data_IF_104650129582
#
_entry.id   IF_104650129582
#
_cell.length_a   1.000
_cell.length_b   1.000
_cell.length_c   1.000
_cell.angle_alpha   90.00
_cell.angle_beta   90.00
_cell.angle_gamma   90.00
#
_symmetry.space_group_name_H-M   'P 1'
#
loop_
_entity.id
_entity.type
_entity.pdbx_description
1 polymer ?
#
# COMPACT_ATOMS: atom_id res chain seq x y z
N UNK A 1 -2.62 -9.51 -9.29
CA UNK A 1 -3.84 -8.61 -9.90
C UNK A 1 -4.57 -9.66 -9.91
N UNK A 2 -5.74 -9.85 -9.24
CA UNK A 2 -6.79 -10.61 -9.82
C UNK A 2 -7.30 -9.80 -10.88
N UNK A 3 -7.82 -10.94 -11.78
CA UNK A 3 -8.90 -10.20 -13.27
C UNK A 3 -10.03 -10.50 -12.23
N UNK A 4 -10.99 -9.40 -11.43
CA UNK A 4 -11.83 -9.59 -11.03
C UNK A 4 -13.34 -10.10 -11.72
N UNK A 5 -13.42 -11.54 -11.26
CA UNK A 5 -14.92 -11.92 -11.58
C UNK A 5 -15.51 -11.40 -10.19
N UNK A 6 -16.74 -11.44 -10.59
CA UNK A 6 -18.06 -11.15 -9.35
C UNK A 6 -18.47 -9.66 -9.18
N UNK A 7 -18.31 -8.91 -10.26
CA UNK A 7 -19.36 -7.70 -10.15
C UNK A 7 -18.20 -6.39 -9.74
N UNK A 8 -16.85 -6.87 -9.17
CA UNK A 8 -16.27 -5.45 -8.67
C UNK A 8 -15.77 -4.81 -10.20
N UNK A 9 -15.39 -3.61 -9.42
CA UNK A 9 -15.14 -2.71 -11.00
C UNK A 9 -13.53 -3.09 -11.33
N UNK A 10 -13.31 -3.10 -12.85
CA UNK A 10 -11.91 -3.58 -13.00
C UNK A 10 -10.80 -2.25 -12.97
N UNK A 11 -9.93 -3.24 -11.58
CA UNK A 11 -9.11 -2.47 -10.71
C UNK A 11 -7.66 -2.78 -12.00
N UNK A 12 -7.59 -0.90 -12.64
CA UNK A 12 -6.16 -1.43 -13.67
C UNK A 12 -4.67 -0.70 -12.77
N UNK A 13 -4.28 -2.29 -12.61
CA UNK A 13 -3.46 -2.02 -11.46
C UNK A 13 -2.01 -2.54 -12.56
N UNK A 14 -1.90 -2.58 -14.00
CA UNK A 14 -0.55 -2.41 -14.58
C UNK A 14 0.41 -1.19 -14.81
N UNK A 15 -0.45 -0.34 -14.71
CA UNK A 15 -0.13 0.99 -15.06
C UNK A 15 0.81 1.66 -13.88
N UNK A 16 0.06 0.90 -12.57
CA UNK A 16 0.86 1.02 -11.43
C UNK A 16 2.24 0.41 -11.30
N UNK A 17 1.60 -0.85 -11.08
CA UNK A 17 2.90 -2.07 -11.57
C UNK A 17 4.11 -1.31 -12.41
N UNK A 18 3.71 -1.30 -13.61
CA UNK A 18 4.47 -0.49 -14.57
C UNK A 18 5.48 0.85 -13.85
N UNK A 19 4.63 1.63 -13.19
CA UNK A 19 5.27 2.61 -12.84
C UNK A 19 6.30 2.21 -11.58
N UNK A 20 6.30 1.44 -10.93
CA UNK A 20 7.04 1.05 -9.79
C UNK A 20 8.19 0.40 -10.63
N UNK A 21 7.90 -0.73 -11.61
CA UNK A 21 9.15 -1.72 -12.24
C UNK A 21 10.16 0.11 -12.71
N UNK A 22 9.51 0.47 -13.76
CA UNK A 22 10.26 2.04 -13.76
C UNK A 22 11.13 2.56 -12.99
N UNK A 23 10.34 3.08 -11.70
CA UNK A 23 11.30 3.16 -10.44
C UNK A 23 12.39 2.67 -10.37
N UNK A 24 12.35 0.76 -9.88
CA UNK A 24 12.76 0.30 -9.27
C UNK A 24 14.09 -0.45 -10.19
N UNK A 25 14.34 -0.33 -11.61
CA UNK A 25 15.20 -1.12 -12.56
C UNK A 25 16.67 -1.08 -12.13
N UNK A 26 16.89 0.46 -11.37
CA UNK A 26 18.19 0.68 -11.33
C UNK A 26 18.59 0.81 -9.90
N UNK A 27 17.97 -0.16 -8.78
CA UNK A 27 17.38 1.24 -7.14
C UNK A 27 17.26 -0.24 -6.33
N UNK A 28 16.83 -1.64 -6.87
CA UNK A 28 16.07 -1.93 -6.16
C UNK A 28 16.11 -3.83 -6.62
N UNK A 29 16.00 -4.43 -5.99
CA UNK A 29 15.76 -6.31 -6.61
C UNK A 29 13.85 -6.20 -6.44
N UNK A 30 13.15 -6.19 -7.39
CA UNK A 30 11.73 -6.22 -7.60
C UNK A 30 11.49 -8.21 -7.48
N UNK A 31 10.29 -8.37 -6.76
CA UNK A 31 10.04 -8.96 -6.97
C UNK A 31 8.20 -8.91 -6.91
N UNK A 32 7.65 -9.81 -8.20
CA UNK A 32 5.96 -9.19 -8.45
C UNK A 32 5.37 -10.70 -8.74
N UNK A 33 4.12 -10.27 -7.61
CA UNK A 33 3.43 -11.46 -7.67
C UNK A 33 2.09 -10.91 -8.49
N UNK A 34 1.55 -11.92 -9.74
CA UNK A 34 0.56 -11.72 -10.40
C UNK A 34 -0.35 -13.05 -9.88
N UNK A 35 -1.57 -12.43 -8.80
CA UNK A 35 -2.14 -13.29 -8.08
C UNK A 35 -2.26 -13.74 -7.00
N UNK A 36 -1.33 -13.67 -6.30
CA UNK A 36 -0.83 -14.40 -4.97
C UNK A 36 -1.83 -14.93 -4.15
N UNK A 37 -1.94 -15.95 -3.23
CA UNK A 37 -2.89 -16.02 -2.04
C UNK A 37 -2.13 -15.04 -1.31
N UNK A 38 -2.59 -15.19 -0.02
CA UNK A 38 -2.35 -14.04 1.42
C UNK A 38 -1.35 -14.98 1.87
N UNK A 39 -1.49 -16.28 1.64
CA UNK A 39 -0.44 -17.47 2.74
C UNK A 39 0.97 -17.00 1.53
N UNK A 40 0.85 -16.92 0.73
CA UNK A 40 2.21 -16.66 -0.50
C UNK A 40 2.86 -15.29 0.03
N UNK A 41 1.86 -13.83 0.06
CA UNK A 41 2.44 -12.84 0.50
C UNK A 41 3.24 -12.97 2.08
N UNK A 42 1.73 -13.21 2.50
CA UNK A 42 2.63 -13.35 4.17
C UNK A 42 4.27 -14.48 4.11
N UNK A 43 4.22 -15.40 3.71
CA UNK A 43 5.75 -16.59 3.36
C UNK A 43 6.77 -16.09 2.77
N UNK A 44 6.36 -14.94 1.66
CA UNK A 44 7.68 -14.61 0.57
C UNK A 44 7.88 -13.34 1.74
N UNK A 45 7.36 -12.83 2.39
CA UNK A 45 7.54 -11.35 3.48
C UNK A 45 8.41 -11.86 4.51
N UNK A 46 7.94 -12.82 5.54
CA UNK A 46 8.68 -13.41 6.28
C UNK A 46 9.52 -13.90 6.24
N UNK A 47 10.04 -15.04 4.89
CA UNK A 47 11.34 -16.12 4.18
C UNK A 47 11.96 -15.21 3.75
N UNK A 48 11.76 -13.37 3.12
CA UNK A 48 12.83 -12.52 2.24
C UNK A 48 12.77 -11.16 3.46
N UNK A 49 14.01 -11.00 3.10
CA UNK A 49 13.99 -9.82 3.96
C UNK A 49 13.87 -8.40 3.00
N UNK A 50 12.59 -8.21 3.42
CA UNK A 50 12.10 -7.35 2.20
C UNK A 50 11.72 -6.32 2.69
N UNK A 51 12.14 -4.79 2.06
CA UNK A 51 12.18 -3.74 2.71
C UNK A 51 10.73 -2.73 2.67
N UNK A 52 10.10 -2.74 1.15
CA UNK A 52 8.71 -2.53 0.87
C UNK A 52 8.20 -3.92 0.31
N UNK A 53 6.83 -3.29 0.72
CA UNK A 53 5.51 -4.24 0.17
C UNK A 53 4.71 -3.60 -0.49
N UNK A 54 4.84 -3.55 -1.42
CA UNK A 54 3.35 -2.96 -1.94
C UNK A 54 2.06 -3.85 -2.41
N UNK A 55 0.98 -3.84 -2.05
CA UNK A 55 -0.20 -4.16 -2.33
C UNK A 55 -1.43 -3.57 -2.92
N UNK A 56 -1.24 -3.85 -4.32
CA UNK A 56 -2.13 -3.29 -5.20
C UNK A 56 -3.49 -4.38 -5.56
N UNK A 57 -4.72 -3.88 -4.70
CA UNK A 57 -5.44 -5.22 -4.77
C UNK A 57 -7.07 -4.81 -4.58
N UNK A 58 -8.00 -5.19 -4.20
CA UNK A 58 -9.18 -4.79 -3.53
C UNK A 58 -8.92 -4.84 -1.79
N UNK A 59 -9.87 -4.16 -1.66
CA UNK A 59 -10.48 -4.47 0.08
C UNK A 59 -11.37 -4.38 0.46
N UNK A 60 -11.95 -5.43 1.26
CA UNK A 60 -13.21 -5.64 1.36
C UNK A 60 -13.84 -4.96 3.21
N UNK A 61 -14.46 -4.15 3.03
CA UNK A 61 -14.97 -3.69 4.45
C UNK A 61 -16.40 -4.23 5.26
N UNK A 62 -15.30 -5.15 6.41
CA UNK A 62 -17.09 -5.92 6.69
C UNK A 62 -17.33 -4.61 7.82
N UNK A 63 -18.78 -4.21 7.81
CA UNK A 63 -19.40 -3.07 8.54
C UNK A 63 -20.06 -3.81 9.63
N UNK A 64 -19.88 -4.76 9.93
CA UNK A 64 -20.77 -5.70 11.25
C UNK A 64 -19.13 -6.28 12.23
N UNK A 65 -18.17 -6.71 11.60
CA UNK A 65 -17.08 -6.64 12.31
C UNK A 65 -15.61 -6.31 11.73
N UNK A 66 -15.07 -4.89 11.91
CA UNK A 66 -14.31 -4.05 11.58
C UNK A 66 -12.89 -4.83 11.58
N UNK A 67 -13.00 -5.86 12.40
CA UNK A 67 -11.94 -7.32 12.61
C UNK A 67 -11.45 -7.97 11.27
N UNK A 68 -12.35 -8.29 10.92
CA UNK A 68 -12.96 -8.83 9.50
C UNK A 68 -12.44 -8.39 8.34
N UNK A 69 -12.26 -6.94 7.95
CA UNK A 69 -12.04 -6.23 6.86
C UNK A 69 -11.03 -6.92 6.29
N UNK A 70 -10.47 -6.89 4.71
CA UNK A 70 -9.63 -7.57 4.48
C UNK A 70 -8.87 -7.15 3.30
N UNK A 71 -7.73 -6.90 2.87
CA UNK A 71 -7.55 -7.25 1.58
C UNK A 71 -7.77 -8.97 0.44
N UNK A 72 -8.00 -8.51 -0.64
CA UNK A 72 -8.73 -9.71 -1.54
C UNK A 72 -7.19 -10.08 -2.20
N UNK A 73 -7.17 -11.19 -2.05
CA UNK A 73 -6.21 -11.98 -2.66
C UNK A 73 -6.64 -13.36 -3.88
N UNK A 74 -5.69 -13.47 -4.75
CA UNK A 74 -6.35 -14.96 -5.22
C UNK A 74 -6.59 -14.78 -6.71
N UNK A 75 -6.71 -16.19 -7.23
CA UNK A 75 -6.81 -16.88 -7.96
C UNK A 75 -7.71 -17.95 -8.23
N UNK A 76 -9.58 -17.67 -8.92
CA UNK A 76 -9.93 -18.37 -9.77
C UNK A 76 -11.22 -17.60 -10.16
N UNK A 77 -11.73 -17.16 -11.71
CA UNK A 77 -12.34 -16.37 -12.16
C UNK A 77 -13.61 -17.28 -12.22
N UNK A 78 -13.57 -18.54 -11.69
CA UNK A 78 -14.34 -19.42 -11.79
C UNK A 78 -14.93 -19.86 -10.36
N UNK A 79 -14.21 -20.13 -9.83
CA UNK A 79 -15.01 -20.66 -8.00
C UNK A 79 -15.27 -19.33 -7.54
N UNK A 80 -15.54 -18.17 -7.56
CA UNK A 80 -16.36 -16.89 -6.98
C UNK A 80 -15.67 -17.01 -5.31
N UNK A 81 -14.16 -17.26 -5.10
CA UNK A 81 -13.56 -17.35 -3.58
C UNK A 81 -12.53 -16.46 -4.02
N UNK A 82 -12.45 -15.14 -2.70
CA UNK A 82 -11.50 -14.92 -3.06
C UNK A 82 -10.62 -15.29 -1.70
N UNK A 83 -9.33 -15.16 -1.64
CA UNK A 83 -8.43 -15.30 -0.32
C UNK A 83 -8.19 -14.53 0.67
N UNK A 84 -9.05 -13.90 1.46
CA UNK A 84 -8.89 -12.64 2.41
C UNK A 84 -7.64 -12.38 3.38
N UNK A 85 -7.13 -11.42 3.12
CA UNK A 85 -6.03 -11.00 4.39
C UNK A 85 -6.65 -10.02 5.65
N UNK A 86 -7.29 -10.97 6.30
CA UNK A 86 -8.10 -9.66 7.35
C UNK A 86 -6.86 -8.97 8.51
N UNK A 87 -7.76 -8.30 8.65
CA UNK A 87 -6.60 -7.11 9.94
C UNK A 87 -6.00 -7.99 11.05
N UNK A 88 -6.21 -8.66 10.96
CA UNK A 88 -5.22 -9.58 12.21
C UNK A 88 -4.16 -10.13 11.66
N UNK A 89 -4.05 -10.73 10.04
CA UNK A 89 -3.42 -11.83 9.74
C UNK A 89 -2.05 -10.76 9.44
N UNK A 90 -1.68 -9.54 9.22
CA UNK A 90 -0.27 -8.77 9.39
C UNK A 90 0.57 -9.56 10.16
N UNK A 91 0.09 -9.43 11.94
CA UNK A 91 1.04 -10.05 12.86
C UNK A 91 1.66 -10.73 12.31
N UNK A 92 1.47 -11.88 11.34
CA UNK A 92 2.28 -13.02 10.87
C UNK A 92 3.43 -12.31 10.30
N UNK A 93 3.57 -11.12 9.60
CA UNK A 93 4.66 -10.61 9.08
C UNK A 93 6.35 -10.75 9.53
N UNK A 94 5.81 -10.18 11.09
CA UNK A 94 7.04 -10.60 11.78
C UNK A 94 6.98 -11.64 12.47
N UNK A 95 8.37 -12.62 12.52
CA UNK A 95 8.66 -13.64 13.33
C UNK A 95 9.83 -13.01 14.27
N UNK A 96 9.31 -13.01 15.41
CA UNK A 96 10.00 -12.04 16.57
C UNK A 96 10.98 -13.25 17.69
N UNK A 97 10.79 -14.62 16.88
CA UNK A 97 12.07 -14.99 17.10
C UNK A 97 13.36 -15.50 15.95
N UNK A 98 13.26 -15.10 14.93
CA UNK A 98 14.03 -14.39 14.14
C UNK A 98 14.88 -13.54 14.39
N UNK A 99 15.89 -13.74 14.83
CA UNK A 99 16.65 -12.44 15.13
C UNK A 99 17.54 -11.89 13.54
N UNK A 100 17.58 -12.68 12.21
CA UNK A 100 18.00 -12.12 11.48
C UNK A 100 16.98 -11.60 10.61
N UNK A 101 15.83 -11.51 10.86
CA UNK A 101 14.63 -11.35 10.18
C UNK A 101 14.56 -9.53 10.13
N UNK A 102 14.61 -8.48 9.22
CA UNK A 102 14.48 -6.95 8.90
C UNK A 102 13.31 -6.87 9.00
N UNK A 103 12.46 -5.84 9.88
CA UNK A 103 11.24 -5.60 9.17
C UNK A 103 11.29 -4.70 8.07
N UNK A 104 10.11 -4.35 7.67
CA UNK A 104 9.52 -3.70 6.69
C UNK A 104 9.75 -2.54 6.65
N UNK A 105 10.34 -1.66 6.17
CA UNK A 105 10.39 -0.65 6.19
C UNK A 105 9.40 0.57 5.55
N UNK A 106 8.31 0.47 4.78
CA UNK A 106 6.98 0.42 4.32
C UNK A 106 6.47 -0.57 4.07
N UNK A 107 4.93 -0.42 4.19
CA UNK A 107 3.35 -1.34 3.51
C UNK A 107 2.91 -0.23 2.96
N UNK A 108 2.93 0.37 1.78
CA UNK A 108 2.64 0.89 0.72
C UNK A 108 0.54 0.01 0.22
N UNK A 109 -0.08 0.06 0.66
CA UNK A 109 -1.87 -0.17 0.62
C UNK A 109 -2.83 0.75 -0.52
N UNK A 110 -2.50 -0.02 -1.76
CA UNK A 110 -2.82 0.69 -2.89
C UNK A 110 -4.46 -0.42 -2.77
N UNK A 111 -5.27 -0.26 -2.11
CA UNK A 111 -6.32 -0.55 -2.05
C UNK A 111 -7.44 0.39 -1.38
N UNK A 112 -8.69 0.89 -1.84
CA UNK A 112 -9.51 1.16 -0.77
C UNK A 112 -9.84 1.04 0.71
N UNK A 113 -9.84 2.28 1.24
CA UNK A 113 -10.50 2.63 2.44
C UNK A 113 -9.67 1.44 3.24
N UNK A 114 -8.02 1.40 2.96
CA UNK A 114 -7.19 0.41 4.03
C UNK A 114 -7.22 1.59 5.45
N UNK A 115 -6.87 2.64 5.25
CA UNK A 115 -6.61 3.63 6.55
C UNK A 115 -8.07 4.08 7.11
N UNK A 116 -9.15 3.58 6.62
CA UNK A 116 -10.37 4.04 7.21
C UNK A 116 -10.98 3.65 8.19
N UNK A 117 -11.84 4.15 9.61
CA UNK A 117 -12.26 3.51 10.48
C UNK A 117 -13.64 4.28 10.14
N UNK A 118 -14.91 3.69 10.11
CA UNK A 118 -15.97 4.18 10.08
C UNK A 118 -17.06 3.22 11.36
N UNK A 119 -16.45 2.93 12.25
CA UNK A 119 -17.34 2.80 13.46
C UNK A 119 -17.39 4.23 13.88
N UNK A 120 -18.34 4.51 14.71
CA UNK A 120 -18.40 5.74 15.35
C UNK A 120 -18.25 4.90 16.96
N UNK A 121 -18.22 4.01 17.21
CA UNK A 121 -18.31 3.20 18.50
C UNK A 121 -17.04 2.88 18.83
N UNK A 122 -16.15 2.75 17.37
CA UNK A 122 -14.41 2.53 17.75
C UNK A 122 -14.20 3.50 17.11
N UNK A 123 -14.31 4.84 17.62
CA UNK A 123 -13.56 5.53 16.79
C UNK A 123 -12.72 5.95 17.21
N UNK A 124 -12.05 5.60 18.62
CA UNK A 124 -10.99 5.43 19.88
C UNK A 124 -10.11 4.61 19.74
N UNK A 125 -10.46 3.36 18.56
CA UNK A 125 -9.72 1.88 18.55
C UNK A 125 -8.98 2.21 16.57
N UNK A 126 -7.90 1.97 16.65
CA UNK A 126 -7.32 2.40 15.02
C UNK A 126 -7.48 0.86 14.85
N UNK A 127 -8.41 0.35 14.32
CA UNK A 127 -9.03 -1.20 13.61
C UNK A 127 -9.13 -0.84 12.09
N UNK A 128 -8.23 -0.58 11.28
CA UNK A 128 -7.65 -1.01 10.04
C UNK A 128 -6.59 -1.62 9.55
N UNK A 129 -6.65 -1.56 8.43
CA UNK A 129 -5.42 -2.56 7.36
C UNK A 129 -4.41 -1.48 7.95
N UNK A 130 -4.33 -0.59 7.69
CA UNK A 130 -2.72 0.43 7.46
C UNK A 130 -2.13 0.16 8.87
N UNK A 131 -3.11 0.46 10.33
CA UNK A 131 -2.87 -0.11 11.69
C UNK A 131 -2.47 -0.95 11.45
N UNK A 132 -2.72 -2.23 11.33
CA UNK A 132 -2.58 -3.57 11.10
C UNK A 132 -0.78 -3.32 11.03
N UNK A 133 -0.44 -3.04 9.49
CA UNK A 133 0.73 -3.32 8.75
C UNK A 133 1.69 -2.30 10.06
N UNK A 134 1.62 -1.61 10.31
CA UNK A 134 2.28 -0.32 11.49
C UNK A 134 2.76 -0.79 12.78
N UNK A 135 1.36 -2.00 13.25
CA UNK A 135 2.27 -2.73 14.40
C UNK A 135 2.29 -3.79 14.10
N UNK A 136 2.33 -4.25 13.01
CA UNK A 136 2.93 -5.48 13.04
C UNK A 136 4.72 -5.17 12.71
N UNK A 137 4.77 -3.66 12.56
CA UNK A 137 6.37 -3.45 12.96
C UNK A 137 6.75 -3.00 11.46
N UNK A 138 5.92 -2.33 10.63
CA UNK A 138 5.84 -1.10 9.50
C UNK A 138 6.38 0.09 9.79
N UNK A 139 6.92 0.87 10.20
CA UNK A 139 7.29 2.20 10.42
C UNK A 139 6.93 3.27 10.57
N UNK A 140 6.60 2.88 8.33
CA UNK A 140 5.28 3.64 7.74
C UNK A 140 4.52 3.01 6.49
N UNK A 141 3.70 2.99 6.77
CA UNK A 141 2.40 2.68 6.08
C UNK A 141 1.59 3.98 4.97
N UNK A 142 1.66 3.40 3.71
CA UNK A 142 0.93 4.24 2.78
C UNK A 142 -0.75 3.61 2.62
N UNK A 143 -1.96 4.25 2.81
CA UNK A 143 -3.16 3.79 2.49
C UNK A 143 -4.14 4.69 2.06
N UNK A 144 -5.32 4.14 2.34
CA UNK A 144 -6.47 4.96 1.97
C UNK A 144 -7.33 5.54 2.44
N UNK A 145 -7.92 6.37 2.89
CA UNK A 145 -8.99 6.70 3.35
C UNK A 145 -10.15 6.92 3.17
N UNK A 146 -10.75 6.45 1.55
CA UNK A 146 -11.86 5.83 0.74
C UNK A 146 -11.14 5.28 -0.33
N UNK A 147 -12.22 5.09 -1.05
CA UNK A 147 -11.86 4.70 -2.82
C UNK A 147 -10.66 5.66 -3.19
N UNK A 148 -10.13 4.66 -3.86
CA UNK A 148 -9.06 5.02 -4.33
C UNK A 148 -9.27 5.28 -6.17
N UNK A 149 -8.77 6.51 -6.52
CA UNK A 149 -8.86 6.95 -7.59
C UNK A 149 -7.93 6.30 -8.69
N UNK A 150 -7.85 5.17 -9.86
CA UNK A 150 -6.87 4.72 -10.47
C UNK A 150 -6.07 5.56 -11.07
N UNK A 151 -6.29 6.46 -11.25
CA UNK A 151 -5.50 7.69 -12.21
C UNK A 151 -4.22 8.27 -11.02
N UNK A 152 -5.34 8.56 -10.21
CA UNK A 152 -4.49 9.31 -8.43
C UNK A 152 -3.18 7.76 -7.96
N UNK A 153 -4.10 7.13 -8.14
CA UNK A 153 -2.91 5.53 -7.24
C UNK A 153 -1.72 5.44 -8.73
N UNK A 154 -1.93 5.63 -9.66
CA UNK A 154 -0.47 5.48 -10.77
C UNK A 154 0.61 6.64 -10.45
N UNK A 155 -0.31 7.63 -10.29
CA UNK A 155 0.53 8.79 -10.16
C UNK A 155 1.49 9.00 -8.49
N UNK A 156 0.46 8.60 -7.58
CA UNK A 156 1.04 8.81 -6.09
C UNK A 156 1.63 7.71 -6.35
N UNK A 157 2.02 6.31 -6.63
CA UNK A 157 2.72 5.44 -6.17
C UNK A 157 3.79 5.77 -6.56
N UNK A 158 4.03 6.41 -7.81
CA UNK A 158 5.22 6.41 -8.95
C UNK A 158 6.20 7.48 -8.20
N UNK A 159 5.48 8.60 -7.88
CA UNK A 159 6.27 9.63 -6.95
C UNK A 159 7.26 9.17 -5.95
N UNK A 160 6.82 8.52 -4.98
CA UNK A 160 7.18 8.06 -3.82
C UNK A 160 8.15 6.85 -4.03
N UNK A 161 8.49 6.02 -4.87
CA UNK A 161 9.65 5.12 -4.98
C UNK A 161 10.54 6.15 -5.48
N UNK A 162 10.34 6.54 -6.72
CA UNK A 162 11.37 7.48 -7.18
C UNK A 162 12.15 8.20 -6.13
N UNK A 163 11.62 9.02 -5.41
CA UNK A 163 12.19 9.84 -4.58
C UNK A 163 12.97 8.78 -2.98
N UNK A 164 12.05 7.59 -2.55
CA UNK A 164 12.59 6.82 -1.75
C UNK A 164 14.14 6.25 -2.04
N UNK A 165 14.27 5.70 -3.39
CA UNK A 165 15.33 4.95 -4.11
C UNK A 165 15.85 5.98 -4.51
N UNK A 166 16.06 7.29 -4.61
CA UNK A 166 17.10 8.56 -4.67
C UNK A 166 18.09 8.48 -3.18
N UNK A 167 16.91 8.93 -2.53
CA UNK A 167 17.46 9.01 -1.26
C UNK A 167 18.55 8.29 -0.94
N UNK A 168 17.57 7.03 -1.03
CA UNK A 168 19.02 5.76 -0.45
C UNK A 168 19.87 5.72 -1.07
N UNK A 169 19.67 5.82 -2.35
CA UNK A 169 21.32 6.04 -3.35
C UNK A 169 22.49 7.67 -2.49
N UNK A 170 21.47 8.43 -2.64
CA UNK A 170 22.24 9.58 -1.67
C UNK A 170 22.88 9.31 -0.36
N UNK A 171 22.31 8.64 0.42
CA UNK A 171 22.52 8.13 1.59
C UNK A 171 23.61 7.20 1.65
N UNK A 172 23.67 5.90 1.06
CA UNK A 172 24.66 4.82 0.54
C UNK A 172 25.73 5.70 -0.04
N UNK A 173 25.80 6.66 -0.89
CA UNK A 173 26.99 7.49 -1.44
C UNK A 173 27.30 8.27 0.18
N UNK A 174 26.44 8.62 0.76
CA UNK A 174 27.20 9.17 1.94
C UNK A 174 27.18 11.07 1.89
N UNK A 175 26.38 11.44 0.46
CA UNK A 175 25.33 12.81 0.48
C UNK A 175 24.75 13.21 1.23
N UNK A 176 23.81 12.37 2.05
CA UNK A 176 22.66 13.00 2.73
C UNK A 176 22.57 12.52 4.37
N UNK A 177 22.72 12.42 5.31
CA UNK A 177 22.01 12.21 6.75
C UNK A 177 20.44 11.78 6.83
N UNK A 178 20.67 10.34 6.97
CA UNK A 178 19.46 9.55 7.17
C UNK A 178 18.56 9.88 8.38
N UNK A 179 17.15 9.92 7.93
CA UNK A 179 15.90 10.36 8.84
C UNK A 179 14.77 9.89 7.95
N UNK A 180 15.17 8.07 8.07
CA UNK A 180 13.99 7.21 7.41
C UNK A 180 12.31 7.59 7.41
N UNK A 181 12.24 7.97 8.49
CA UNK A 181 10.50 8.27 8.80
C UNK A 181 10.19 9.34 7.47
N UNK A 182 10.61 10.44 7.90
CA UNK A 182 10.15 11.87 6.98
C UNK A 182 10.70 11.33 6.11
N UNK A 183 11.08 10.68 5.47
CA UNK A 183 11.51 11.02 4.23
C UNK A 183 10.00 9.90 3.18
N UNK A 184 9.39 8.77 4.10
CA UNK A 184 7.81 8.60 3.15
C UNK A 184 7.09 9.50 3.38
N UNK A 185 6.72 9.98 4.67
CA UNK A 185 5.68 11.30 4.82
C UNK A 185 6.31 12.16 3.24
N UNK A 186 6.97 13.06 3.36
CA UNK A 186 7.52 13.94 2.37
C UNK A 186 7.91 13.23 1.11
N UNK A 187 7.97 12.20 0.80
CA UNK A 187 7.81 11.65 -0.85
C UNK A 187 6.16 11.50 -0.98
N UNK A 188 5.46 11.04 -0.02
CA UNK A 188 3.71 11.26 -0.58
C UNK A 188 2.99 12.57 -0.75
N UNK A 189 3.66 13.98 0.12
CA UNK A 189 3.70 15.07 0.01
C UNK A 189 4.12 15.58 -1.71
N UNK A 190 5.43 15.55 -1.71
CA UNK A 190 5.43 15.34 -3.69
C UNK A 190 4.69 14.45 -4.26
N UNK A 191 4.35 12.96 -4.17
CA UNK A 191 3.46 12.51 -5.25
C UNK A 191 1.96 13.75 -5.05
N UNK A 192 1.16 13.82 -4.44
CA UNK A 192 0.41 14.43 -4.12
C UNK A 192 0.06 15.73 -4.33
N UNK A 193 1.22 16.69 -4.35
CA UNK A 193 1.60 17.68 -4.83
C UNK A 193 1.45 17.84 -6.62
N UNK A 194 2.70 16.64 -6.87
CA UNK A 194 2.41 16.32 -8.54
C UNK A 194 1.40 16.36 -8.99
N UNK A 195 0.36 15.18 -8.44
CA UNK A 195 -1.19 15.13 -8.93
C UNK A 195 -1.58 16.42 -9.25
N UNK A 196 -1.53 17.25 -8.02
CA UNK A 196 -2.73 18.61 -8.14
C UNK A 196 -2.11 19.47 -9.28
N UNK A 197 -0.97 19.51 -9.40
CA UNK A 197 -0.32 20.37 -10.82
C UNK A 197 -0.53 19.64 -11.83
N UNK A 198 -0.40 18.62 -12.37
CA UNK A 198 -1.07 17.83 -13.58
C UNK A 198 -2.16 18.36 -14.33
N UNK A 199 -2.88 19.32 -13.31
CA UNK A 199 -4.39 19.68 -14.18
C UNK A 199 -4.92 18.32 -14.77
N UNK A 200 -5.19 17.42 -14.09
CA UNK A 200 -6.01 16.21 -14.51
C UNK A 200 -7.52 17.34 -14.53
N UNK A 201 -7.96 17.30 -15.79
CA UNK A 201 -9.19 18.21 -15.92
C UNK A 201 -10.02 17.03 -15.53
N UNK A 202 -10.71 16.77 -14.38
CA UNK A 202 -11.54 16.64 -14.32
C UNK A 202 -12.51 17.85 -14.39
N UNK A 203 -14.08 17.80 -14.64
CA UNK A 203 -15.06 19.25 -14.87
C UNK A 203 -14.71 20.06 -13.18
N UNK A 204 -14.63 19.35 -11.99
CA UNK A 204 -14.73 20.16 -10.68
C UNK A 204 -13.76 19.67 -10.09
N UNK A 205 -12.95 20.81 -9.59
CA UNK A 205 -11.89 20.95 -8.69
C UNK A 205 -12.31 20.05 -7.23
N UNK A 206 -13.84 19.48 -6.70
CA UNK A 206 -13.71 19.15 -5.54
C UNK A 206 -13.78 17.35 -5.80
N UNK A 207 -14.02 16.74 -7.43
CA UNK A 207 -13.64 15.94 -7.53
C UNK A 207 -11.99 15.74 -7.82
N UNK A 208 -11.43 16.28 -8.35
CA UNK A 208 -9.77 16.15 -7.66
C UNK A 208 -9.44 16.06 -6.68
N UNK A 209 -10.19 16.73 -5.79
CA UNK A 209 -9.69 16.51 -4.19
C UNK A 209 -9.60 15.00 -3.72
N UNK A 210 -10.84 14.68 -4.16
CA UNK A 210 -11.58 13.65 -3.67
C UNK A 210 -10.48 12.42 -4.64
N UNK A 211 -9.41 12.40 -5.38
CA UNK A 211 -9.12 11.66 -6.01
C UNK A 211 -7.48 11.53 -5.53
N UNK A 212 -6.80 12.90 -5.10
CA UNK A 212 -5.45 12.20 -4.44
C UNK A 212 -5.62 13.01 -2.87
N UNK A 213 -6.04 12.99 -2.30
CA UNK A 213 -6.36 13.23 -0.74
C UNK A 213 -7.03 12.17 -0.03
N UNK A 214 -7.73 10.97 -0.65
CA UNK A 214 -7.42 9.76 -0.20
C UNK A 214 -5.72 9.13 0.52
N UNK A 215 -4.97 9.43 -0.32
CA UNK A 215 -3.99 8.86 0.42
C UNK A 215 -3.20 9.53 1.74
N UNK A 216 -2.74 8.55 2.56
CA UNK A 216 -2.49 9.31 3.67
C UNK A 216 -1.09 8.37 3.88
N UNK A 217 -0.20 8.96 5.18
CA UNK A 217 0.80 8.17 5.59
C UNK A 217 0.49 8.23 7.13
N UNK A 218 0.56 6.44 7.95
CA UNK A 218 0.77 6.36 9.17
C UNK A 218 1.77 5.72 9.67
N UNK A 219 2.88 6.74 10.12
CA UNK A 219 4.02 5.91 10.65
C UNK A 219 4.94 7.25 10.90
N UNK A 220 6.25 6.93 11.00
CA UNK A 220 7.31 8.36 12.09
C UNK A 220 8.11 7.93 10.61
#
# INVERSE_FOLDING_TARGET
MPQTAGGLAHLSTEDESQAIREASESSAQLIELCQPSAAEVLHLVRSSNVDILHLACHAELDLNDFSNTSLLFGLDLDAHTFDPLAVWEPRNIQDLSRSDQRPLRLAYLSACCTAQQYDPRLIDENIHLAAAFQLSGSPAVIGTLWEADDTAAVVVARTPYGELFRQGQACRAGIAEGQSGYHVAKALYFATATYRQRKVARGNPAEDALAWASFVHIGA
#
